data_IF_063639502618
#
_entry.id   IF_063639502618
#
_cell.length_a   1.000
_cell.length_b   1.000
_cell.length_c   1.000
_cell.angle_alpha   90.00
_cell.angle_beta   90.00
_cell.angle_gamma   90.00
#
_symmetry.space_group_name_H-M   'P 1'
#
loop_
_entity.id
_entity.type
_entity.pdbx_description
1 polymer ?
#
# COMPACT_ATOMS: atom_id res chain seq x y z
N UNK A 1 -54.07 -9.52 27.47
CA UNK A 1 -52.74 -8.65 26.66
C UNK A 1 -51.72 -9.79 27.08
N UNK A 2 -51.26 -10.12 25.78
CA UNK A 2 -50.16 -10.92 25.62
C UNK A 2 -49.12 -9.51 24.95
N UNK A 3 -48.03 -9.28 25.86
CA UNK A 3 -46.98 -8.70 25.34
C UNK A 3 -46.13 -9.38 24.68
N UNK A 4 -45.83 -9.58 23.58
CA UNK A 4 -44.75 -10.04 22.51
C UNK A 4 -43.63 -9.25 22.78
N UNK A 5 -42.44 -9.50 23.30
CA UNK A 5 -41.34 -9.37 23.74
C UNK A 5 -40.40 -9.49 21.95
N UNK A 6 -40.36 -8.06 21.40
CA UNK A 6 -39.72 -7.90 20.17
C UNK A 6 -38.36 -8.27 20.35
N UNK A 7 -37.41 -9.13 19.75
CA UNK A 7 -36.41 -8.91 20.14
C UNK A 7 -35.20 -8.26 19.69
N UNK A 8 -34.34 -7.51 20.19
CA UNK A 8 -33.58 -6.29 19.77
C UNK A 8 -32.49 -6.83 18.77
N UNK A 9 -32.76 -6.32 17.72
CA UNK A 9 -31.98 -6.62 16.41
C UNK A 9 -30.38 -6.21 16.55
N UNK A 10 -29.78 -6.44 17.26
CA UNK A 10 -28.26 -6.65 17.27
C UNK A 10 -27.35 -5.88 15.86
N UNK A 11 -27.76 -4.14 16.29
CA UNK A 11 -26.69 -4.35 14.97
C UNK A 11 -25.73 -4.65 15.04
N UNK A 12 -25.62 -5.11 13.80
CA UNK A 12 -24.20 -6.00 13.03
C UNK A 12 -23.29 -4.32 12.87
N UNK A 13 -22.50 -4.50 14.02
CA UNK A 13 -21.49 -2.88 14.06
C UNK A 13 -20.59 -3.84 12.76
N UNK A 14 -20.64 -2.41 11.52
CA UNK A 14 -19.46 -2.73 10.63
C UNK A 14 -18.46 -2.35 10.76
N UNK A 15 -17.29 -3.49 10.80
CA UNK A 15 -16.10 -3.82 11.44
C UNK A 15 -15.47 -2.78 10.89
N UNK A 16 -14.47 -1.89 11.79
CA UNK A 16 -13.95 -0.75 10.74
C UNK A 16 -12.73 -1.64 10.30
N UNK A 17 -11.79 -0.27 9.13
CA UNK A 17 -11.24 -0.92 8.20
C UNK A 17 -9.35 -1.22 9.48
N UNK A 18 -9.52 -0.44 10.13
CA UNK A 18 -8.21 -1.10 11.32
C UNK A 18 -8.75 -2.50 12.08
N UNK A 19 -10.22 -2.62 12.01
CA UNK A 19 -9.77 -4.17 12.71
C UNK A 19 -9.60 -5.14 11.77
N UNK A 20 -10.39 -4.81 10.74
CA UNK A 20 -10.18 -5.75 9.08
C UNK A 20 -8.58 -6.19 9.52
N UNK A 21 -7.88 -5.22 8.99
CA UNK A 21 -6.45 -4.70 8.56
C UNK A 21 -5.60 -5.33 9.79
N UNK A 22 -5.90 -5.23 11.08
CA UNK A 22 -5.27 -6.09 11.68
C UNK A 22 -5.19 -7.74 12.33
N UNK A 23 -6.68 -7.91 11.91
CA UNK A 23 -7.26 -9.02 11.98
C UNK A 23 -6.64 -10.05 10.75
N UNK A 24 -5.93 -9.46 9.74
CA UNK A 24 -5.27 -10.59 9.23
C UNK A 24 -4.08 -11.40 9.20
N UNK A 25 -4.28 -12.69 10.00
CA UNK A 25 -3.30 -13.02 10.36
C UNK A 25 -2.10 -13.70 9.44
N UNK A 26 -0.79 -13.54 9.77
CA UNK A 26 0.60 -13.83 8.62
C UNK A 26 0.23 -15.32 8.53
N UNK A 27 0.95 -15.28 7.23
CA UNK A 27 1.32 -16.63 6.64
C UNK A 27 1.64 -16.47 5.55
N UNK A 28 2.24 -17.85 5.12
CA UNK A 28 3.18 -18.05 3.80
C UNK A 28 2.43 -19.06 3.11
N UNK A 29 2.05 -18.63 2.26
CA UNK A 29 0.91 -19.21 1.14
C UNK A 29 1.13 -19.66 -0.53
N UNK A 30 1.21 -20.57 -0.87
CA UNK A 30 1.52 -20.48 -2.74
C UNK A 30 0.75 -19.56 -3.59
N UNK A 31 1.17 -19.15 -4.20
CA UNK A 31 1.03 -17.83 -5.60
C UNK A 31 -0.44 -18.69 -5.82
N UNK A 32 -1.31 -18.12 -5.83
CA UNK A 32 -2.94 -18.35 -7.43
C UNK A 32 -2.29 -18.46 -8.08
N UNK A 33 -1.46 -17.58 -8.50
CA UNK A 33 -1.35 -17.49 -10.34
C UNK A 33 0.29 -18.91 -10.07
N UNK A 34 0.02 -19.62 -11.17
CA UNK A 34 1.10 -20.85 -11.68
C UNK A 34 2.11 -20.04 -12.15
N UNK A 35 3.56 -20.25 -11.33
CA UNK A 35 4.74 -19.54 -12.04
C UNK A 35 5.02 -18.27 -11.69
N UNK A 36 4.58 -17.45 -10.66
CA UNK A 36 4.64 -16.70 -9.80
C UNK A 36 5.05 -16.47 -8.16
N UNK A 37 5.54 -15.65 -7.68
CA UNK A 37 5.43 -15.17 -6.39
C UNK A 37 4.44 -14.29 -6.12
N UNK A 38 3.97 -13.97 -5.01
CA UNK A 38 2.88 -12.70 -4.82
C UNK A 38 3.11 -12.62 -3.04
N UNK A 39 2.07 -11.24 -2.57
CA UNK A 39 1.90 -10.71 -1.57
C UNK A 39 0.65 -10.08 -1.73
N UNK A 40 0.00 -10.06 -0.43
CA UNK A 40 -1.33 -9.39 -0.33
C UNK A 40 -0.99 -8.53 0.94
N UNK A 41 -1.86 -7.51 0.64
CA UNK A 41 -1.49 -6.75 1.92
C UNK A 41 -1.89 -5.41 1.79
N UNK A 42 -1.34 -4.43 2.37
CA UNK A 42 -1.66 -3.01 2.53
C UNK A 42 -0.82 -1.95 2.71
N UNK A 43 -0.81 -0.79 2.30
CA UNK A 43 -0.43 0.39 2.30
C UNK A 43 -0.18 1.82 1.35
N UNK A 44 0.68 2.83 2.07
CA UNK A 44 0.48 3.65 0.75
C UNK A 44 1.66 3.65 0.07
N UNK A 45 0.92 3.88 -1.38
CA UNK A 45 2.49 3.62 -2.11
C UNK A 45 2.93 4.29 -2.75
N UNK A 46 2.66 5.58 -2.24
CA UNK A 46 3.87 6.55 -2.64
C UNK A 46 3.08 8.33 -2.08
N UNK A 47 4.03 8.73 -1.15
CA UNK A 47 3.34 9.96 -0.36
C UNK A 47 4.30 11.27 0.06
N UNK A 48 4.33 12.03 -1.05
CA UNK A 48 5.40 13.39 -1.39
C UNK A 48 4.98 14.45 -0.30
N UNK A 49 5.76 14.85 0.03
CA UNK A 49 5.41 15.76 1.20
C UNK A 49 6.00 16.94 0.69
N UNK A 50 5.63 18.12 0.91
CA UNK A 50 5.97 19.59 0.92
C UNK A 50 7.59 19.94 0.66
N UNK A 51 8.58 19.34 2.06
CA UNK A 51 9.97 19.15 1.87
C UNK A 51 10.63 18.73 0.55
N UNK A 52 9.79 17.91 -0.30
CA UNK A 52 10.33 17.15 -1.32
C UNK A 52 10.83 15.62 -1.23
N UNK A 53 10.90 15.17 0.42
CA UNK A 53 10.82 13.88 0.72
C UNK A 53 9.46 13.09 0.30
N UNK A 54 9.66 11.82 -0.25
CA UNK A 54 8.41 10.32 -0.10
C UNK A 54 8.91 9.66 0.44
N UNK A 55 7.52 8.88 1.44
CA UNK A 55 7.58 7.70 1.97
C UNK A 55 6.57 6.72 1.57
N UNK A 56 6.88 5.99 1.64
CA UNK A 56 6.31 4.49 1.49
C UNK A 56 6.02 3.53 2.51
N UNK A 57 4.91 3.05 2.76
CA UNK A 57 4.36 2.36 3.87
C UNK A 57 4.34 0.60 2.68
N UNK A 58 4.19 -0.34 3.42
CA UNK A 58 3.63 -1.93 3.12
C UNK A 58 3.48 -2.47 4.23
N UNK A 59 2.61 -3.02 4.34
CA UNK A 59 2.64 -4.47 5.43
C UNK A 59 2.02 -5.67 4.33
N UNK A 60 2.81 -6.85 4.13
CA UNK A 60 2.77 -7.92 3.70
C UNK A 60 2.06 -9.37 4.60
N UNK A 61 1.17 -8.96 5.29
CA UNK A 61 1.25 -10.50 6.28
C UNK A 61 0.68 -11.62 5.49
N UNK A 62 0.50 -11.67 4.30
CA UNK A 62 0.54 -12.77 3.58
C UNK A 62 1.39 -12.68 2.49
N UNK A 63 1.70 -13.71 1.84
CA UNK A 63 2.71 -14.34 0.56
C UNK A 63 3.40 -15.30 0.35
N UNK A 64 4.12 -15.83 -0.46
CA UNK A 64 4.95 -16.85 -0.72
C UNK A 64 6.41 -16.81 0.00
N UNK A 65 6.63 -16.47 0.82
CA UNK A 65 8.21 -15.93 1.08
C UNK A 65 7.92 -16.05 2.95
N UNK A 66 7.63 -15.08 3.46
CA UNK A 66 7.64 -14.00 4.51
C UNK A 66 6.99 -13.32 4.86
N UNK A 67 6.18 -13.41 5.97
CA UNK A 67 5.25 -11.48 6.27
C UNK A 67 6.37 -11.29 6.47
N UNK A 68 6.27 -9.44 6.26
CA UNK A 68 6.99 -8.61 6.75
C UNK A 68 6.02 -7.15 6.38
N UNK A 69 6.52 -6.14 6.58
CA UNK A 69 6.89 -4.53 6.60
C UNK A 69 7.86 -4.12 5.80
N UNK A 70 7.14 -3.00 4.75
CA UNK A 70 8.62 -1.93 4.45
C UNK A 70 8.01 -0.52 4.63
N UNK A 71 9.16 0.48 4.91
CA UNK A 71 9.19 1.45 4.76
C UNK A 71 10.39 1.92 3.60
N UNK A 72 9.76 2.93 2.58
CA UNK A 72 10.68 2.81 1.92
C UNK A 72 10.47 4.86 1.75
N UNK A 73 11.81 5.33 1.89
CA UNK A 73 12.39 6.82 2.22
C UNK A 73 12.70 7.59 0.77
N UNK A 74 12.37 8.72 0.36
CA UNK A 74 12.96 9.07 -0.82
C UNK A 74 13.40 10.72 -0.51
N UNK A 75 14.81 11.01 -0.11
CA UNK A 75 15.44 11.69 -0.23
C UNK A 75 15.08 13.09 -1.13
N UNK A 76 14.84 14.84 -1.33
CA UNK A 76 14.41 15.54 -2.18
C UNK A 76 15.46 15.37 -3.31
N UNK A 77 16.48 15.06 -3.29
CA UNK A 77 17.91 14.77 -3.89
C UNK A 77 17.40 14.02 -5.04
N UNK A 78 16.42 12.75 -4.66
CA UNK A 78 16.12 11.71 -5.62
C UNK A 78 16.85 10.11 -4.99
N UNK A 79 17.45 10.11 -4.27
CA UNK A 79 18.23 8.94 -3.12
C UNK A 79 17.25 8.19 -2.95
N UNK A 80 16.70 7.13 -2.82
CA UNK A 80 16.05 5.76 -2.25
C UNK A 80 16.58 4.80 -1.48
N UNK A 81 16.16 4.72 -0.02
CA UNK A 81 16.41 4.15 0.93
C UNK A 81 15.17 2.98 1.48
N UNK A 82 15.16 2.15 1.61
CA UNK A 82 14.29 0.58 1.76
C UNK A 82 14.70 0.00 3.10
N UNK A 83 13.92 -0.04 3.90
CA UNK A 83 13.80 -0.81 5.74
C UNK A 83 12.49 -2.15 5.47
N UNK A 84 13.19 -2.52 5.87
CA UNK A 84 12.50 -3.95 5.75
C UNK A 84 12.10 -4.54 7.80
N UNK A 85 11.01 -4.90 8.01
CA UNK A 85 10.85 -5.57 9.10
C UNK A 85 10.15 -6.97 8.85
N UNK A 86 10.79 -8.19 9.69
CA UNK A 86 9.97 -9.06 9.42
C UNK A 86 10.37 -10.14 8.40
N UNK A 87 11.14 -9.70 7.60
CA UNK A 87 11.86 -10.53 7.03
C UNK A 87 13.26 -10.36 6.30
N UNK A 88 14.52 -11.20 5.39
CA UNK A 88 15.92 -10.68 5.01
C UNK A 88 15.50 -9.67 4.50
N UNK A 89 16.19 -8.82 4.29
CA UNK A 89 15.88 -7.93 2.93
C UNK A 89 16.02 -7.97 1.50
N UNK A 90 16.79 -9.11 1.56
CA UNK A 90 17.30 -9.23 0.63
C UNK A 90 15.90 -10.35 -0.04
N UNK A 91 15.25 -11.08 0.33
CA UNK A 91 14.29 -11.94 0.33
C UNK A 91 12.79 -11.15 0.23
N UNK A 92 12.56 -9.81 0.60
CA UNK A 92 11.39 -8.72 0.33
C UNK A 92 11.62 -7.93 -0.58
N UNK A 93 10.65 -6.62 -0.44
CA UNK A 93 10.68 -5.31 -1.21
C UNK A 93 12.02 -5.48 -1.80
N UNK A 94 13.53 -5.08 -1.28
CA UNK A 94 14.39 -5.10 -2.19
C UNK A 94 14.89 -5.95 -3.47
N UNK A 95 14.44 -7.05 -2.88
CA UNK A 95 14.73 -8.48 -4.00
C UNK A 95 14.06 -7.72 -5.19
N UNK A 96 13.52 -6.60 -5.41
CA UNK A 96 12.35 -6.01 -6.87
C UNK A 96 12.95 -5.24 -7.17
N UNK A 97 13.22 -4.23 -5.72
CA UNK A 97 13.52 -2.56 -6.10
C UNK A 97 15.14 -2.26 -5.59
N UNK A 98 15.86 -2.97 -4.62
CA UNK A 98 16.58 -2.36 -4.56
C UNK A 98 17.86 -2.35 -5.22
N UNK A 99 18.08 -2.75 -6.18
CA UNK A 99 18.77 -2.22 -7.60
C UNK A 99 19.03 -0.83 -8.26
N UNK A 100 17.68 -0.03 -7.80
CA UNK A 100 17.01 0.81 -7.76
C UNK A 100 17.25 2.03 -6.43
N UNK A 101 17.87 1.08 -5.69
CA UNK A 101 17.89 1.99 -4.03
C UNK A 101 19.38 2.08 -3.75
N UNK A 102 19.73 2.82 -3.04
CA UNK A 102 21.15 3.09 -2.49
C UNK A 102 21.51 2.36 -1.69
N UNK A 103 20.21 2.56 -0.33
CA UNK A 103 20.46 1.70 0.74
C UNK A 103 18.87 0.32 0.64
N UNK A 104 19.43 -0.50 1.37
CA UNK A 104 18.17 -1.52 1.82
C UNK A 104 18.72 -2.35 2.72
N UNK A 105 18.45 -2.29 4.03
CA UNK A 105 18.48 -3.21 5.18
C UNK A 105 17.32 -3.39 5.86
N UNK A 106 17.29 -4.18 7.25
CA UNK A 106 16.64 -4.80 8.31
C UNK A 106 16.51 -3.00 9.17
N UNK A 107 14.90 -3.05 9.73
CA UNK A 107 14.97 -1.91 10.76
C UNK A 107 13.53 -2.75 11.32
N UNK A 108 13.63 -1.97 12.38
CA UNK A 108 11.76 -2.31 13.33
C UNK A 108 10.97 -1.52 12.69
N UNK A 109 9.88 -1.80 12.06
CA UNK A 109 8.71 -0.77 11.48
C UNK A 109 7.56 -1.23 13.08
N UNK A 110 6.88 -0.21 12.95
CA UNK A 110 6.13 -0.39 13.84
C UNK A 110 4.69 -0.02 13.29
N UNK A 111 3.38 -0.48 13.00
CA UNK A 111 2.19 0.13 12.53
C UNK A 111 1.45 0.16 13.46
N UNK A 112 0.68 1.05 14.17
CA UNK A 112 -0.56 1.47 15.35
C UNK A 112 -1.51 2.01 14.70
N UNK A 113 -2.71 1.45 14.57
CA UNK A 113 -3.90 1.92 14.50
C UNK A 113 -4.54 2.30 15.92
N UNK A 114 -4.68 4.28 15.51
CA UNK A 114 -4.81 4.84 16.87
C UNK A 114 -6.39 4.96 16.74
N UNK A 115 -6.97 4.74 15.35
CA UNK A 115 -8.38 5.02 15.23
C UNK A 115 -9.19 3.92 14.47
N UNK A 116 -10.32 4.34 13.94
CA UNK A 116 -10.64 3.16 12.71
C UNK A 116 -10.00 3.32 11.20
N UNK A 117 -9.56 4.65 10.78
CA UNK A 117 -9.04 4.81 9.67
C UNK A 117 -7.85 6.03 9.90
N UNK A 118 -7.09 5.68 11.02
CA UNK A 118 -5.67 6.05 11.43
C UNK A 118 -4.87 5.62 11.85
N UNK A 119 -3.55 5.39 10.98
CA UNK A 119 -2.51 4.93 11.06
C UNK A 119 -1.31 5.70 11.38
N UNK A 120 -0.54 5.36 12.68
CA UNK A 120 0.60 5.86 12.88
C UNK A 120 1.98 4.50 12.21
N UNK A 121 2.84 5.11 11.87
CA UNK A 121 4.03 4.25 11.52
C UNK A 121 5.53 5.08 12.03
N UNK A 122 5.80 4.07 12.80
CA UNK A 122 7.40 4.39 13.11
C UNK A 122 8.61 3.46 12.87
N UNK A 123 9.37 4.48 12.73
CA UNK A 123 10.88 3.53 12.34
C UNK A 123 12.10 3.73 13.06
N UNK A 124 12.57 3.37 13.90
CA UNK A 124 13.55 3.61 15.06
C UNK A 124 14.73 4.27 13.98
N UNK A 125 15.38 3.48 12.99
CA UNK A 125 16.40 3.59 12.18
C UNK A 125 16.47 4.69 11.54
N UNK A 126 15.18 5.43 11.33
CA UNK A 126 14.94 6.38 10.93
C UNK A 126 14.72 7.67 11.64
N UNK A 127 14.46 7.68 12.67
CA UNK A 127 13.70 8.50 13.74
C UNK A 127 12.45 8.70 12.99
N UNK A 128 11.93 8.17 12.65
CA UNK A 128 10.66 8.36 11.87
C UNK A 128 9.23 8.15 12.85
N UNK A 129 8.54 9.37 12.90
CA UNK A 129 6.80 9.39 13.36
C UNK A 129 6.24 9.60 12.34
N UNK A 130 5.55 9.02 11.61
CA UNK A 130 4.66 9.50 10.48
C UNK A 130 3.10 8.51 10.60
N UNK A 131 2.03 9.71 10.98
CA UNK A 131 0.88 9.55 10.90
C UNK A 131 -0.30 10.09 10.04
N UNK A 132 -1.09 9.37 9.64
CA UNK A 132 -2.38 9.53 8.33
C UNK A 132 -3.50 9.35 9.00
N UNK A 133 -4.84 10.21 8.62
CA UNK A 133 -6.25 10.13 8.24
C UNK A 133 -6.40 9.19 7.51
N UNK A 134 -6.90 8.04 6.86
CA UNK A 134 -7.86 8.06 6.13
C UNK A 134 -9.48 8.30 5.14
N UNK A 135 -9.75 8.26 4.60
CA UNK A 135 -11.18 8.87 4.08
C UNK A 135 -11.37 7.93 2.68
N UNK A 136 -12.87 7.73 2.70
CA UNK A 136 -13.36 6.74 1.45
C UNK A 136 -14.86 7.27 0.69
N UNK A 137 -14.58 8.58 0.08
CA UNK A 137 -15.84 9.26 -0.52
C UNK A 137 -17.01 8.25 -1.09
N UNK A 138 -17.96 8.60 -0.98
CA UNK A 138 -18.96 7.57 -1.78
C UNK A 138 -18.93 7.10 -2.95
N UNK A 139 -18.27 7.69 -3.61
CA UNK A 139 -17.57 7.56 -5.16
C UNK A 139 -16.56 6.16 -5.02
N UNK A 140 -15.52 6.41 -4.30
CA UNK A 140 -15.02 5.39 -4.05
C UNK A 140 -14.83 4.12 -3.47
N UNK A 141 -16.62 4.23 -2.14
CA UNK A 141 -16.62 3.41 -1.66
C UNK A 141 -17.70 2.43 -2.86
N UNK A 142 -18.26 3.02 -3.73
CA UNK A 142 -18.49 2.57 -4.65
C UNK A 142 -17.84 1.44 -5.96
N UNK A 143 -16.68 2.33 -6.21
CA UNK A 143 -15.31 1.60 -6.97
C UNK A 143 -14.81 0.34 -6.17
N UNK A 144 -14.60 0.21 -4.89
CA UNK A 144 -13.81 -0.44 -4.14
C UNK A 144 -15.19 -1.58 -3.91
N UNK A 145 -16.33 -1.32 -3.90
CA UNK A 145 -17.42 -2.52 -3.66
C UNK A 145 -17.03 -3.39 -5.34
N UNK A 146 -16.84 -2.56 -6.31
CA UNK A 146 -16.99 -3.01 -7.55
C UNK A 146 -15.74 -3.79 -8.03
N UNK A 147 -14.53 -2.84 -7.40
CA UNK A 147 -13.05 -3.81 -7.58
C UNK A 147 -13.07 -5.15 -6.83
N UNK A 148 -13.64 -5.10 -5.66
CA UNK A 148 -13.62 -6.24 -4.16
C UNK A 148 -14.07 -7.40 -5.10
N UNK A 149 -15.02 -7.31 -5.94
CA UNK A 149 -16.37 -8.26 -6.27
C UNK A 149 -15.62 -8.98 -7.66
N UNK A 150 -14.39 -8.79 -8.19
CA UNK A 150 -14.05 -9.14 -9.11
C UNK A 150 -12.99 -10.57 -8.97
N UNK A 151 -13.36 -11.24 -10.07
CA UNK A 151 -12.54 -12.42 -9.95
C UNK A 151 -10.94 -12.69 -9.85
N UNK A 152 -10.60 -13.14 -9.57
CA UNK A 152 -9.10 -13.19 -9.52
C UNK A 152 -8.38 -13.38 -11.13
N UNK A 153 -9.15 -14.47 -11.96
CA UNK A 153 -8.71 -14.48 -13.24
C UNK A 153 -8.94 -13.27 -14.28
N UNK A 154 -10.14 -12.29 -13.43
CA UNK A 154 -10.38 -10.80 -14.44
C UNK A 154 -8.62 -9.83 -14.82
N UNK A 155 -8.19 -10.37 -13.22
CA UNK A 155 -7.19 -9.50 -13.49
C UNK A 155 -6.05 -10.06 -13.92
N UNK A 156 -5.86 -10.77 -14.86
CA UNK A 156 -5.07 -11.41 -16.04
C UNK A 156 -5.29 -10.95 -16.91
N UNK A 157 -6.18 -10.01 -17.09
CA UNK A 157 -6.76 -9.06 -18.47
C UNK A 157 -6.03 -7.92 -18.39
N UNK A 158 -5.07 -8.21 -19.91
CA UNK A 158 -4.35 -6.89 -19.95
C UNK A 158 -5.14 -5.53 -20.35
N UNK A 159 -6.70 -5.89 -20.79
CA UNK A 159 -7.76 -5.23 -20.74
C UNK A 159 -8.26 -4.40 -19.45
N UNK A 160 -8.45 -5.13 -18.31
CA UNK A 160 -8.72 -4.56 -17.37
C UNK A 160 -7.41 -3.75 -16.46
N UNK A 161 -6.75 -4.30 -16.38
CA UNK A 161 -5.25 -3.51 -16.22
C UNK A 161 -5.44 -2.09 -16.37
N UNK A 162 -5.41 -2.51 -17.95
CA UNK A 162 -5.37 -0.71 -18.36
C UNK A 162 -6.65 0.04 -18.23
N UNK A 163 -7.66 -0.66 -18.08
CA UNK A 163 -9.19 -0.02 -17.89
C UNK A 163 -8.91 0.53 -16.56
N UNK A 164 -8.14 -0.13 -15.36
CA UNK A 164 -8.26 0.47 -13.91
C UNK A 164 -6.84 1.54 -14.35
N UNK A 165 -6.07 1.31 -14.70
CA UNK A 165 -4.79 2.49 -15.02
C UNK A 165 -5.38 3.77 -15.19
N UNK A 166 -6.11 3.46 -16.38
CA UNK A 166 -7.07 4.84 -16.81
C UNK A 166 -8.05 5.33 -15.84
N UNK A 167 -8.82 4.90 -15.27
CA UNK A 167 -9.85 4.98 -14.30
C UNK A 167 -8.72 5.79 -12.73
N UNK A 168 -7.91 5.06 -12.44
CA UNK A 168 -6.64 5.58 -11.45
C UNK A 168 -6.08 6.76 -11.98
N UNK A 169 -5.60 6.98 -13.20
CA UNK A 169 -5.12 8.00 -13.78
C UNK A 169 -6.33 9.71 -13.83
N UNK A 170 -7.13 9.44 -14.50
CA UNK A 170 -8.20 10.23 -15.10
C UNK A 170 -8.89 10.65 -13.58
N UNK A 171 -9.98 9.18 -13.18
CA UNK A 171 -10.88 9.61 -12.44
C UNK A 171 -10.33 9.85 -10.54
N UNK A 172 -9.60 9.10 -10.41
CA UNK A 172 -8.85 9.47 -9.42
C UNK A 172 -7.80 10.29 -9.03
N UNK A 173 -7.33 10.83 -10.59
CA UNK A 173 -6.10 12.09 -10.09
C UNK A 173 -4.92 11.22 -9.49
N UNK A 174 -4.65 9.92 -10.09
CA UNK A 174 -3.44 9.89 -8.94
C UNK A 174 -1.69 9.95 -9.80
N UNK A 175 -2.37 10.54 -11.33
CA UNK A 175 -1.00 10.52 -12.15
C UNK A 175 -0.58 8.93 -12.88
N UNK A 176 0.24 8.89 -14.02
CA UNK A 176 0.84 7.83 -14.62
C UNK A 176 1.44 6.94 -13.45
N UNK A 177 -0.26 6.03 -13.15
CA UNK A 177 -0.01 4.83 -12.56
C UNK A 177 0.09 3.46 -13.32
N UNK A 178 0.92 2.54 -12.95
CA UNK A 178 1.18 1.26 -13.75
C UNK A 178 1.08 0.74 -12.83
N UNK A 179 0.07 -0.47 -13.41
CA UNK A 179 -0.24 -1.89 -12.85
C UNK A 179 0.14 -3.03 -12.84
N UNK A 180 0.99 -3.20 -14.12
CA UNK A 180 1.84 -4.01 -14.86
C UNK A 180 2.65 -3.36 -15.30
N UNK A 181 3.95 -3.83 -14.82
CA UNK A 181 5.29 -3.64 -15.48
C UNK A 181 6.55 -4.18 -15.19
N UNK A 182 7.67 -4.19 -15.92
CA UNK A 182 9.07 -4.65 -15.58
C UNK A 182 9.53 -3.53 -14.23
N UNK A 183 9.94 -4.20 -13.28
CA UNK A 183 10.41 -4.01 -12.34
C UNK A 183 12.41 -3.28 -11.97
N UNK A 184 13.14 -2.81 -11.18
CA UNK A 184 14.09 -2.62 -11.25
C UNK A 184 15.10 -3.81 -11.52
N UNK A 185 14.34 -4.92 -10.47
CA UNK A 185 15.38 -6.53 -10.75
C UNK A 185 15.37 -6.93 -12.26
N UNK A 186 14.05 -6.48 -13.24
CA UNK A 186 13.57 -7.07 -14.28
C UNK A 186 12.82 -7.85 -13.86
N UNK A 187 11.92 -8.32 -12.70
CA UNK A 187 10.29 -9.10 -13.13
C UNK A 187 9.59 -8.28 -13.37
N UNK A 188 8.38 -9.12 -13.64
CA UNK A 188 7.63 -8.59 -14.48
C UNK A 188 6.72 -8.84 -13.23
N UNK A 189 5.91 -7.31 -12.40
CA UNK A 189 5.14 -7.46 -11.71
C UNK A 189 3.38 -6.95 -12.09
N UNK A 190 2.78 -7.92 -11.75
CA UNK A 190 1.21 -6.63 -12.06
C UNK A 190 0.76 -6.51 -10.43
N UNK A 191 0.29 -5.37 -10.30
CA UNK A 191 -0.63 -5.11 -9.20
C UNK A 191 -2.17 -5.07 -8.98
N UNK A 192 -2.81 -5.61 -8.19
CA UNK A 192 -4.44 -6.02 -8.41
C UNK A 192 -5.04 -5.18 -7.17
N UNK A 193 -5.04 -3.94 -7.08
CA UNK A 193 -5.70 -3.22 -6.07
C UNK A 193 -7.10 -3.77 -6.21
N UNK A 194 -7.64 -3.97 -3.95
CA UNK A 194 -8.94 -4.91 -4.36
C UNK A 194 -9.86 -3.59 -3.69
N UNK A 195 -9.21 -2.71 -3.00
CA UNK A 195 -9.54 -1.16 -2.00
C UNK A 195 -8.51 0.32 -2.19
N UNK A 196 -9.23 1.25 -2.60
CA UNK A 196 -8.28 1.94 -1.89
C UNK A 196 -9.15 3.36 -0.89
N UNK A 197 -8.36 3.91 -0.63
CA UNK A 197 -8.60 5.37 0.89
C UNK A 197 -7.52 6.63 0.00
N UNK A 198 -8.28 7.36 0.28
CA UNK A 198 -7.71 8.84 0.18
C UNK A 198 -6.95 9.07 1.47
N UNK A 199 -5.84 9.55 1.71
CA UNK A 199 -4.95 10.18 3.04
C UNK A 199 -5.84 11.40 3.11
N UNK A 200 -6.61 11.97 4.25
CA UNK A 200 -7.59 13.30 4.08
C UNK A 200 -5.90 13.84 5.20
N UNK A 201 -5.51 13.61 5.67
CA UNK A 201 -4.29 14.29 6.39
C UNK A 201 -3.31 13.60 6.28
N UNK A 202 -2.04 13.89 6.61
CA UNK A 202 -0.99 13.35 7.20
C UNK A 202 0.41 14.31 7.94
N UNK A 203 0.51 13.60 8.96
CA UNK A 203 2.30 14.12 9.39
C UNK A 203 3.33 13.43 9.60
N UNK A 204 4.67 13.96 9.18
CA UNK A 204 5.31 12.89 9.04
C UNK A 204 6.65 13.91 9.80
N UNK A 205 7.75 13.59 10.56
CA UNK A 205 8.96 13.87 11.53
C UNK A 205 9.82 12.82 11.12
N UNK A 206 11.01 13.58 10.59
CA UNK A 206 12.03 12.13 10.07
C UNK A 206 13.12 13.35 11.31
N UNK A 207 13.81 12.43 11.97
CA UNK A 207 15.32 12.85 12.33
C UNK A 207 14.86 14.18 13.37
N UNK A 208 13.44 14.75 13.97
CA UNK A 208 13.31 16.03 14.01
C UNK A 208 12.94 17.24 13.22
N UNK A 209 13.06 16.69 12.04
CA UNK A 209 12.67 17.51 10.51
C UNK A 209 11.25 17.31 10.40
N UNK A 210 10.26 18.07 10.21
CA UNK A 210 9.27 18.53 9.73
C UNK A 210 8.82 18.26 7.96
N UNK A 211 8.29 17.38 8.21
CA UNK A 211 8.24 17.13 6.23
C UNK A 211 7.22 17.97 5.56
N UNK A 212 6.69 18.37 6.38
CA UNK A 212 5.90 19.55 5.92
C UNK A 212 4.14 18.56 5.23
N UNK A 213 3.62 19.19 4.96
CA UNK A 213 2.05 18.64 4.68
C UNK A 213 2.49 17.62 3.28
N UNK A 214 1.13 16.44 2.67
CA UNK A 214 1.79 15.99 1.66
C UNK A 214 1.05 16.44 0.79
N UNK A 215 1.29 16.71 -0.21
CA UNK A 215 0.99 17.32 -1.52
C UNK A 215 1.20 16.04 -2.65
N UNK A 216 0.13 16.91 -3.89
CA UNK A 216 0.24 15.79 -5.34
C UNK A 216 1.53 16.57 -5.25
N UNK A 217 2.46 15.32 -6.16
CA UNK A 217 4.20 15.60 -7.20
C UNK A 217 3.35 16.30 -8.33
N UNK A 218 3.90 17.01 -8.89
CA UNK A 218 4.16 17.81 -10.19
C UNK A 218 4.61 16.54 -11.33
N UNK A 219 5.44 15.83 -10.76
CA UNK A 219 5.91 14.65 -11.78
C UNK A 219 6.16 13.60 -10.51
N UNK A 220 5.68 12.40 -11.08
CA UNK A 220 5.27 11.69 -10.46
C UNK A 220 6.45 10.81 -10.01
N UNK A 221 6.40 10.51 -8.62
CA UNK A 221 8.16 10.08 -8.15
C UNK A 221 8.28 8.54 -8.68
N UNK A 222 9.66 8.37 -8.79
CA UNK A 222 10.17 6.84 -9.79
C UNK A 222 11.04 6.32 -8.85
N UNK A 223 11.33 4.64 -8.94
CA UNK A 223 12.22 3.81 -8.93
C UNK A 223 12.45 3.02 -9.52
N UNK A 224 13.85 3.47 -10.10
CA UNK A 224 14.21 3.21 -11.45
C UNK A 224 13.47 3.52 -12.25
N UNK A 225 12.81 2.42 -12.93
CA UNK A 225 11.57 2.88 -14.36
C UNK A 225 10.32 2.86 -14.12
N UNK A 226 9.97 2.39 -12.61
CA UNK A 226 8.81 2.58 -11.95
C UNK A 226 8.29 3.49 -11.30
N UNK A 227 7.40 4.02 -11.93
CA UNK A 227 6.44 4.86 -11.65
C UNK A 227 4.91 4.90 -10.41
N UNK A 228 5.85 5.70 -9.16
CA UNK A 228 4.46 5.97 -8.34
C UNK A 228 3.99 6.46 -8.68
N UNK A 229 2.36 6.81 -7.81
CA UNK A 229 1.65 7.48 -7.60
C UNK A 229 2.05 8.95 -7.07
N UNK A 230 1.42 9.90 -7.99
CA UNK A 230 1.62 11.21 -7.99
C UNK A 230 0.72 11.98 -6.47
N UNK A 231 -0.27 10.66 -6.03
CA UNK A 231 -1.32 11.48 -5.48
C UNK A 231 -1.37 10.37 -4.22
N UNK A 232 -1.10 11.18 -3.03
CA UNK A 232 -1.28 10.33 -1.58
C UNK A 232 -2.80 8.78 -1.72
N UNK A 233 -1.86 7.91 -1.37
CA UNK A 233 -3.49 7.12 -1.72
C UNK A 233 -2.77 5.52 -1.00
N UNK A 234 -3.84 5.28 -0.04
CA UNK A 234 -4.02 3.94 0.86
C UNK A 234 -4.44 2.92 -0.10
N UNK A 235 -3.90 1.90 -0.15
CA UNK A 235 -4.42 0.25 -1.03
C UNK A 235 -4.47 -0.89 0.05
N UNK A 236 -5.54 -1.42 -0.39
CA UNK A 236 -5.46 -2.94 -0.04
C UNK A 236 -5.38 -3.96 -1.14
N UNK A 237 -4.72 -4.53 -1.17
CA UNK A 237 -4.41 -6.00 -2.84
C UNK A 237 -3.99 -6.43 -2.73
N UNK A 238 -3.17 -7.34 -3.86
CA UNK A 238 -2.15 -8.12 -4.43
C UNK A 238 -1.00 -7.43 -5.48
N UNK A 239 -0.24 -8.43 -5.19
CA UNK A 239 1.04 -8.29 -6.11
C UNK A 239 1.89 -9.39 -6.47
N UNK A 240 1.62 -9.89 -7.98
CA UNK A 240 2.09 -10.92 -8.24
C UNK A 240 3.52 -10.46 -9.05
N UNK A 241 4.48 -11.49 -8.89
CA UNK A 241 6.05 -11.01 -9.30
C UNK A 241 6.50 -12.81 -10.06
N UNK A 242 6.69 -12.22 -11.76
CA UNK A 242 6.75 -13.50 -12.21
C UNK A 242 8.15 -14.33 -12.25
N UNK A 243 8.09 -15.31 -11.90
CA UNK A 243 9.42 -16.17 -11.69
C UNK A 243 10.00 -16.06 -12.86
N UNK A 244 11.22 -16.07 -12.86
CA UNK A 244 12.24 -16.16 -13.91
C UNK A 244 12.49 -17.61 -14.60
#
# INVERSE_FOLDING_TARGET
>A
MSDRCIPNRKAVGTVSLAEELQSLAPAVQPSPWPGYEWVEGFGVMAMPFASGHVLVVRAFPRNSFAPYKSVWHRTPDGTWSIFVDGAPADKACPRYFGAAAEESRSARIDLTWTGPMDLEVTVEALELRWTMSLTEPAYLRALNAASSRLPEAAWRSPVLIRGMELMASVVLGMGDVELAGKLPSGHWATLTPRRMYFVRSAHAELAGLDLGSPVKATTPPTIGATRLPSKPAFAIGRAFFKLR
#
